data_IF_475822591832
#
_entry.id   IF_475822591832
#
_cell.length_a   1.000
_cell.length_b   1.000
_cell.length_c   1.000
_cell.angle_alpha   90.00
_cell.angle_beta   90.00
_cell.angle_gamma   90.00
#
_symmetry.space_group_name_H-M   'P 1'
#
loop_
_entity.id
_entity.type
_entity.pdbx_description
1 polymer ?
#
# COMPACT_ATOMS: atom_id res chain seq x y z
N UNK A 1 21.47 18.16 3.52
CA UNK A 1 20.20 17.67 4.63
C UNK A 1 20.31 18.58 5.64
N UNK A 2 18.78 19.72 6.21
CA UNK A 2 18.44 20.04 7.08
C UNK A 2 17.87 19.28 8.54
N UNK A 3 18.33 19.77 9.53
CA UNK A 3 17.85 19.07 10.48
C UNK A 3 16.45 19.28 10.37
N UNK A 4 15.63 19.70 9.85
CA UNK A 4 14.16 19.82 9.51
C UNK A 4 13.81 18.26 8.67
N UNK A 5 14.68 18.60 7.68
CA UNK A 5 14.35 17.68 6.39
C UNK A 5 14.91 16.10 7.05
N UNK A 6 15.62 15.83 8.35
CA UNK A 6 16.18 14.72 9.13
C UNK A 6 14.82 14.68 9.52
N UNK A 7 14.31 15.18 10.96
CA UNK A 7 13.11 14.84 11.51
C UNK A 7 11.70 14.16 10.54
N UNK A 8 11.53 14.72 9.48
CA UNK A 8 10.39 14.75 8.65
C UNK A 8 10.73 13.03 8.18
N UNK A 9 12.27 12.91 7.48
CA UNK A 9 12.07 11.52 6.88
C UNK A 9 12.10 10.86 8.07
N UNK A 10 12.56 10.97 9.07
CA UNK A 10 12.59 9.75 10.31
C UNK A 10 11.11 9.93 10.85
N UNK A 11 10.51 10.58 10.95
CA UNK A 11 9.13 10.14 10.96
C UNK A 11 8.06 9.63 10.04
N UNK A 12 8.34 9.86 9.11
CA UNK A 12 7.69 9.34 7.87
C UNK A 12 7.84 7.86 7.66
N UNK A 13 9.47 7.89 7.89
CA UNK A 13 9.72 6.09 8.11
C UNK A 13 9.11 5.49 9.18
N UNK A 14 9.39 6.12 10.40
CA UNK A 14 8.40 5.62 11.33
C UNK A 14 7.05 4.91 11.48
N UNK A 15 5.90 6.03 10.65
CA UNK A 15 4.75 6.12 10.39
C UNK A 15 5.05 4.98 9.19
N UNK A 16 5.37 4.47 8.26
CA UNK A 16 5.31 4.15 7.07
C UNK A 16 5.55 2.41 7.21
N UNK A 17 6.30 2.35 8.71
CA UNK A 17 6.66 1.24 9.50
C UNK A 17 5.42 0.80 10.04
N UNK A 18 4.90 1.61 11.18
CA UNK A 18 3.93 1.40 11.94
C UNK A 18 2.64 1.14 10.88
N UNK A 19 2.48 1.67 10.23
CA UNK A 19 1.27 1.20 9.58
C UNK A 19 1.25 0.65 8.55
N UNK A 20 2.21 -0.11 7.86
CA UNK A 20 2.56 -1.04 6.81
C UNK A 20 1.83 -2.58 8.21
N UNK A 21 2.62 -2.42 9.28
CA UNK A 21 2.21 -3.69 10.10
C UNK A 21 1.09 -3.74 10.54
N UNK A 22 0.36 -2.42 10.59
CA UNK A 22 -1.53 -2.50 11.06
C UNK A 22 -2.12 -2.82 9.41
N UNK A 23 -1.54 -2.96 8.29
CA UNK A 23 -2.66 -3.68 7.77
C UNK A 23 -2.68 -4.83 7.63
N UNK A 24 -4.36 -4.69 7.51
CA UNK A 24 -4.81 -6.26 8.04
C UNK A 24 -5.31 -6.42 8.99
N UNK A 25 -4.74 -5.61 10.73
CA UNK A 25 -4.89 -6.18 11.68
C UNK A 25 -5.54 -5.11 12.48
N UNK A 26 -4.64 -3.55 12.16
CA UNK A 26 -5.28 -2.06 12.86
C UNK A 26 -5.96 -1.63 11.98
N UNK A 27 -6.86 -1.86 11.29
CA UNK A 27 -7.37 -0.76 9.84
C UNK A 27 -7.50 0.45 10.28
N UNK A 28 -8.11 1.02 11.75
CA UNK A 28 -8.60 1.90 11.81
C UNK A 28 -7.34 3.08 12.11
N UNK A 29 -6.03 2.53 12.75
CA UNK A 29 -5.39 3.22 12.12
C UNK A 29 -4.66 3.51 11.21
N UNK A 30 -4.92 2.42 10.13
CA UNK A 30 -4.41 2.56 8.72
C UNK A 30 -5.29 3.62 8.08
N UNK A 31 -6.85 3.39 8.14
CA UNK A 31 -7.23 4.71 7.65
C UNK A 31 -7.20 6.35 8.49
N UNK A 32 -6.90 5.92 9.95
CA UNK A 32 -6.55 7.79 10.71
C UNK A 32 -5.26 8.20 9.93
N UNK A 33 -4.62 7.26 9.04
CA UNK A 33 -3.08 8.20 8.72
C UNK A 33 -3.28 8.19 7.02
N UNK A 34 -4.21 8.02 6.21
CA UNK A 34 -4.55 8.59 5.00
C UNK A 34 -5.14 9.77 4.81
N UNK A 35 -4.31 10.70 4.37
CA UNK A 35 -4.22 12.02 4.00
C UNK A 35 -5.76 12.21 3.39
N UNK A 36 -6.92 13.04 3.12
CA UNK A 36 -8.10 13.13 2.29
C UNK A 36 -8.13 12.99 0.93
N UNK A 37 -6.75 13.85 0.63
CA UNK A 37 -6.36 14.00 -0.94
C UNK A 37 -5.23 12.18 -1.41
N UNK A 38 -5.80 11.52 -0.90
CA UNK A 38 -5.02 10.22 -0.90
C UNK A 38 -5.13 9.84 -2.33
N UNK A 39 -3.99 9.48 -3.35
CA UNK A 39 -4.34 8.65 -4.49
C UNK A 39 -3.85 7.47 -4.41
N UNK A 40 -3.81 6.23 -4.80
CA UNK A 40 -3.58 5.14 -5.10
C UNK A 40 -3.55 4.60 -6.93
N UNK A 41 -2.20 4.19 -6.63
CA UNK A 41 -1.99 3.61 -8.32
C UNK A 41 -1.47 2.03 -8.49
N UNK A 42 -1.85 1.38 -9.21
CA UNK A 42 -1.60 0.19 -9.27
C UNK A 42 -1.23 0.09 -10.62
N UNK A 43 0.28 0.35 -10.89
CA UNK A 43 0.85 0.39 -12.65
C UNK A 43 0.63 -0.87 -13.72
N UNK A 44 0.51 -1.83 -12.67
CA UNK A 44 0.40 -3.15 -13.54
C UNK A 44 -1.66 -4.34 -12.91
N UNK A 45 -2.51 -2.94 -12.57
CA UNK A 45 -3.71 -2.92 -12.38
C UNK A 45 -4.71 -3.60 -13.13
N UNK A 46 -4.06 -2.67 -14.85
CA UNK A 46 -4.99 -2.88 -15.97
C UNK A 46 -5.02 -4.75 -16.33
N UNK A 47 -4.20 -5.17 -16.06
CA UNK A 47 -4.08 -6.58 -16.76
C UNK A 47 -4.80 -7.36 -16.05
N UNK A 48 -5.62 -7.19 -14.60
CA UNK A 48 -6.05 -8.03 -14.18
C UNK A 48 -7.43 -7.50 -13.78
N UNK A 49 -8.03 -6.02 -14.22
CA UNK A 49 -9.04 -5.84 -14.16
C UNK A 49 -8.85 -4.58 -13.07
N UNK A 50 -7.97 -4.50 -12.48
CA UNK A 50 -8.04 -3.40 -11.13
C UNK A 50 -7.90 -2.03 -12.13
N UNK A 51 -8.75 -0.85 -11.97
CA UNK A 51 -8.12 0.30 -12.12
C UNK A 51 -7.08 0.74 -11.98
N UNK A 52 -5.93 1.55 -12.61
CA UNK A 52 -4.69 1.93 -12.38
C UNK A 52 -4.38 3.20 -11.45
N UNK A 53 -5.43 4.40 -11.17
CA UNK A 53 -5.56 4.98 -10.46
C UNK A 53 -7.08 5.33 -9.64
N UNK A 54 -6.80 5.46 -8.29
CA UNK A 54 -8.15 5.87 -7.56
C UNK A 54 -7.70 7.22 -6.57
N UNK A 55 -8.23 8.43 -6.72
CA UNK A 55 -8.65 9.12 -6.01
C UNK A 55 -9.27 9.83 -4.97
N UNK A 56 -8.57 10.35 -3.77
CA UNK A 56 -9.64 10.22 -2.29
C UNK A 56 -9.72 9.67 -1.32
N UNK A 57 -9.62 9.45 -0.24
CA UNK A 57 -9.92 9.00 0.75
C UNK A 57 -10.70 7.88 1.08
N UNK A 58 -12.20 8.88 0.74
CA UNK A 58 -13.26 7.87 0.85
C UNK A 58 -13.37 6.28 0.13
N UNK A 59 -12.72 6.44 -1.52
CA UNK A 59 -12.51 6.04 -2.54
C UNK A 59 -11.32 4.74 -2.29
N UNK A 60 -10.43 5.28 -1.99
CA UNK A 60 -9.46 4.80 -1.66
C UNK A 60 -9.12 3.65 -0.03
N UNK A 61 -10.38 4.26 0.53
CA UNK A 61 -10.73 3.48 1.84
C UNK A 61 -11.37 2.28 1.60
N UNK A 62 -11.99 2.06 0.87
CA UNK A 62 -13.15 1.05 0.08
C UNK A 62 -12.44 0.16 -0.38
N UNK A 63 -11.68 0.55 -1.10
CA UNK A 63 -10.92 -0.55 -2.17
C UNK A 63 -9.72 -1.20 -1.15
N UNK A 64 -9.14 -0.86 -0.04
CA UNK A 64 -8.09 -1.07 1.00
C UNK A 64 -9.41 -2.09 1.74
N UNK A 65 -10.78 -1.99 2.23
CA UNK A 65 -10.91 -2.78 2.74
C UNK A 65 -11.83 -4.25 1.73
N UNK A 66 -12.41 -3.50 0.89
CA UNK A 66 -12.25 -4.71 -0.13
C UNK A 66 -10.96 -5.48 -0.96
N UNK A 67 -10.00 -5.09 -0.61
CA UNK A 67 -9.17 -6.04 -0.40
C UNK A 67 -8.46 -6.68 0.37
N UNK A 68 -8.86 -6.20 2.02
CA UNK A 68 -8.71 -6.81 3.12
C UNK A 68 -9.62 -8.02 3.11
N UNK A 69 -10.39 -8.06 2.68
CA UNK A 69 -11.88 -9.14 2.88
C UNK A 69 -11.44 -9.89 1.42
N UNK A 70 -11.06 -9.93 0.79
CA UNK A 70 -11.09 -10.59 -0.61
C UNK A 70 -9.51 -11.37 -0.44
N UNK A 71 -8.05 -10.33 -0.44
CA UNK A 71 -6.69 -10.95 -0.53
C UNK A 71 -6.30 -11.77 1.06
N UNK A 72 -6.91 -11.25 2.26
CA UNK A 72 -6.79 -10.94 3.41
C UNK A 72 -5.07 -11.23 3.58
N UNK A 73 -4.28 -10.46 3.27
CA UNK A 73 -2.89 -10.33 2.94
C UNK A 73 -2.45 -9.81 4.45
N UNK A 74 -1.70 -10.30 4.73
CA UNK A 74 -0.89 -9.47 5.61
C UNK A 74 0.94 -9.06 5.19
N UNK A 75 1.34 -7.94 5.41
CA UNK A 75 2.75 -7.74 5.15
C UNK A 75 3.21 -8.03 6.17
N UNK A 76 4.81 -8.09 5.42
CA UNK A 76 5.95 -8.81 6.08
C UNK A 76 6.63 -8.48 5.65
N UNK A 77 8.54 -8.82 6.02
CA UNK A 77 9.73 -8.14 5.15
C UNK A 77 9.75 -6.88 5.27
N UNK A 78 9.38 -5.76 6.17
CA UNK A 78 9.59 -4.59 5.07
C UNK A 78 10.25 -3.87 4.99
N UNK A 79 10.95 -3.31 4.37
CA UNK A 79 12.14 -2.19 3.74
C UNK A 79 12.20 -1.22 3.37
N UNK A 80 11.95 -0.20 4.33
CA UNK A 80 11.68 1.24 4.21
C UNK A 80 12.94 1.78 3.07
N UNK A 81 13.20 2.49 2.42
CA UNK A 81 14.30 3.49 1.87
C UNK A 81 13.73 4.70 1.44
N UNK A 82 14.34 5.50 2.41
CA UNK A 82 13.95 7.08 2.05
C UNK A 82 14.92 7.62 0.78
N UNK A 83 14.20 8.58 0.61
CA UNK A 83 14.79 8.79 -0.74
C UNK A 83 15.06 10.07 -0.47
N UNK A 84 16.24 10.98 -1.50
CA UNK A 84 15.92 12.42 -1.54
C UNK A 84 14.91 13.39 -0.93
N UNK A 85 14.45 13.30 -1.64
CA UNK A 85 12.71 14.43 -1.37
C UNK A 85 12.14 13.40 0.11
N UNK A 86 12.28 13.99 1.35
CA UNK A 86 12.16 13.68 2.55
C UNK A 86 10.70 13.11 2.94
N UNK A 87 9.72 13.67 1.80
CA UNK A 87 8.40 13.36 1.77
C UNK A 87 7.85 12.04 1.28
N UNK A 88 9.05 11.11 0.45
CA UNK A 88 9.12 10.71 -0.43
C UNK A 88 9.81 9.04 0.27
N UNK A 89 9.32 7.89 0.41
CA UNK A 89 9.93 6.46 0.88
C UNK A 89 9.32 5.47 -0.22
N UNK A 90 10.63 4.59 -0.30
CA UNK A 90 10.34 3.55 -1.04
C UNK A 90 10.39 2.56 -0.81
N UNK A 91 9.24 0.77 -0.70
CA UNK A 91 9.56 0.22 0.81
C UNK A 91 9.23 -1.21 -0.45
N UNK A 92 10.13 -1.90 0.05
CA UNK A 92 9.93 -3.33 -0.24
C UNK A 92 9.68 -4.08 0.83
N UNK A 93 8.78 -5.10 0.48
CA UNK A 93 7.79 -5.66 1.22
C UNK A 93 7.33 -6.92 0.50
N UNK A 94 6.63 -8.57 1.71
CA UNK A 94 6.00 -9.16 0.95
C UNK A 94 4.85 -9.32 1.50
N UNK A 95 4.08 -10.06 1.07
CA UNK A 95 2.65 -10.24 1.66
C UNK A 95 2.14 -11.71 1.38
N UNK A 96 1.61 -12.35 2.05
CA UNK A 96 1.18 -13.48 2.16
C UNK A 96 -0.22 -14.02 2.87
N UNK A 97 -0.85 -14.78 2.07
CA UNK A 97 -2.36 -15.10 2.64
C UNK A 97 -2.69 -16.72 1.97
N UNK A 98 -3.74 -17.25 2.06
CA UNK A 98 -4.59 -18.58 2.19
C UNK A 98 -5.60 -18.24 1.55
N UNK A 99 -6.01 -16.99 1.06
CA UNK A 99 -7.47 -16.89 0.04
C UNK A 99 -8.52 -18.49 -0.27
N UNK A 100 -9.44 -18.70 0.37
CA UNK A 100 -9.97 -19.71 -0.19
C UNK A 100 -9.00 -21.17 -0.11
N UNK A 101 -8.10 -21.55 0.58
CA UNK A 101 -7.52 -22.34 0.48
C UNK A 101 -6.28 -22.60 -0.21
N UNK A 102 -6.02 -21.30 -1.21
CA UNK A 102 -4.80 -21.27 -2.29
C UNK A 102 -3.97 -19.81 -1.64
N UNK A 103 -2.66 -20.75 -2.24
CA UNK A 103 -1.75 -19.75 -1.78
C UNK A 103 -1.00 -18.86 -2.26
N UNK A 104 -1.07 -17.46 -1.63
CA UNK A 104 -0.92 -16.45 -2.12
C UNK A 104 0.01 -15.76 -1.28
N UNK A 105 1.53 -15.67 -2.39
CA UNK A 105 2.80 -15.35 -1.69
C UNK A 105 3.09 -14.29 -2.64
N UNK A 106 3.23 -13.31 -2.43
CA UNK A 106 3.26 -11.68 -3.62
C UNK A 106 4.78 -10.72 -3.12
N UNK A 107 5.19 -10.37 -3.49
CA UNK A 107 6.55 -9.68 -3.51
C UNK A 107 6.04 -8.10 -3.87
N UNK A 108 6.08 -6.82 -3.52
CA UNK A 108 5.76 -5.92 -3.63
C UNK A 108 6.60 -4.35 -3.53
N UNK A 109 6.70 -3.87 -4.54
CA UNK A 109 7.74 -2.33 -3.96
C UNK A 109 6.30 -1.28 -3.90
N UNK A 110 6.41 -0.41 -3.54
CA UNK A 110 5.71 0.77 -3.05
C UNK A 110 6.23 1.75 -3.00
N UNK A 111 5.80 3.08 -3.90
CA UNK A 111 6.31 4.39 -3.62
C UNK A 111 5.35 5.30 -2.67
N UNK A 112 5.88 5.10 -1.70
CA UNK A 112 5.51 6.32 -1.01
C UNK A 112 5.33 8.02 -0.89
N UNK A 113 4.17 8.74 -1.09
CA UNK A 113 4.59 10.04 -0.09
C UNK A 113 3.69 10.57 1.12
N UNK A 114 4.37 11.49 1.69
CA UNK A 114 3.74 11.65 2.73
C UNK A 114 3.60 13.47 2.83
N UNK A 115 2.56 13.56 3.52
CA UNK A 115 2.02 15.13 3.37
C UNK A 115 1.27 15.37 4.82
N UNK A 116 1.94 16.31 5.49
CA UNK A 116 0.94 16.75 7.23
C UNK A 116 0.81 15.73 7.97
N UNK A 117 2.17 14.40 7.88
CA UNK A 117 2.29 13.38 8.40
C UNK A 117 1.27 11.68 8.07
N UNK A 118 0.63 12.09 7.05
CA UNK A 118 -0.39 11.13 6.37
C UNK A 118 0.11 11.37 4.65
N UNK A 119 -0.35 9.41 4.62
CA UNK A 119 -0.07 8.90 3.46
C UNK A 119 -1.06 9.73 2.44
N UNK A 120 -0.25 10.16 1.44
CA UNK A 120 -0.82 10.98 -0.01
C UNK A 120 -0.62 10.35 -1.64
N UNK A 121 0.24 9.41 -1.04
CA UNK A 121 0.47 8.72 -2.74
C UNK A 121 0.38 7.27 -2.07
N UNK A 122 -0.14 6.62 -2.55
CA UNK A 122 0.02 4.99 -2.50
C UNK A 122 0.42 4.12 -3.70
N UNK A 123 1.40 3.68 -4.48
CA UNK A 123 1.52 3.25 -5.47
C UNK A 123 2.66 2.49 -5.57
N UNK A 124 1.84 0.98 -5.68
CA UNK A 124 2.00 -0.35 -5.60
C UNK A 124 2.48 -1.10 -6.73
N UNK A 125 3.29 -1.53 -7.00
CA UNK A 125 3.89 -2.62 -7.85
C UNK A 125 4.15 -3.76 -7.53
N UNK A 126 3.50 -4.91 -8.18
CA UNK A 126 3.34 -6.24 -7.85
C UNK A 126 3.51 -7.37 -8.87
N UNK A 127 3.48 -8.79 -8.53
CA UNK A 127 2.92 -9.40 -9.80
C UNK A 127 2.06 -9.98 -10.30
N UNK A 128 1.29 -9.44 -11.47
CA UNK A 128 0.15 -9.93 -11.82
C UNK A 128 0.04 -10.86 -12.48
N UNK A 129 1.06 -11.70 -12.80
CA UNK A 129 0.98 -12.87 -13.28
C UNK A 129 0.38 -13.81 -11.71
N UNK A 130 0.79 -14.00 -10.60
CA UNK A 130 0.50 -14.06 -9.65
C UNK A 130 -1.21 -13.74 -9.54
N UNK A 131 -1.22 -12.46 -9.06
CA UNK A 131 -2.52 -11.89 -9.20
C UNK A 131 -3.70 -12.59 -9.88
N UNK A 132 -3.09 -13.22 -11.04
CA UNK A 132 -4.36 -13.25 -12.13
C UNK A 132 -4.62 -15.37 -11.74
N UNK A 133 -3.14 -15.94 -11.26
CA UNK A 133 -3.15 -17.31 -10.97
C UNK A 133 -4.14 -17.78 -9.85
N UNK A 134 -4.05 -16.73 -8.83
CA UNK A 134 -5.19 -16.94 -7.80
C UNK A 134 -6.58 -16.03 -7.61
N UNK A 135 -6.57 -15.03 -7.67
CA UNK A 135 -7.84 -14.30 -8.04
C UNK A 135 -8.57 -14.03 -9.46
N UNK A 136 -7.59 -14.59 -10.25
CA UNK A 136 -8.22 -14.35 -11.48
C UNK A 136 -8.44 -12.46 -11.99
N UNK A 137 -9.71 -12.50 -12.55
CA UNK A 137 -10.08 -11.29 -13.11
C UNK A 137 -10.21 -10.00 -11.70
N UNK A 138 -9.67 -9.09 -11.44
CA UNK A 138 -10.44 -8.55 -10.24
C UNK A 138 -11.06 -7.05 -10.90
N UNK A 139 -11.72 -6.87 -11.11
CA UNK A 139 -12.58 -5.75 -11.57
C UNK A 139 -14.00 -5.57 -11.07
N UNK A 140 -14.46 -7.05 -10.15
CA UNK A 140 -15.32 -6.73 -9.11
C UNK A 140 -14.53 -5.80 -7.44
N UNK A 141 -13.46 -5.19 -7.92
CA UNK A 141 -13.06 -5.30 -6.57
C UNK A 141 -12.88 -3.74 -6.80
N UNK A 142 -13.17 -3.00 -7.87
CA UNK A 142 -13.03 -1.22 -8.32
C UNK A 142 -13.94 -0.82 -9.05
#
# INVERSE_FOLDING_TARGET
MTQSEAVTRAANVALAERIMADFGRNMSDWYDNLHDDIVMEFPYGASVGMPTRIEGKPACSRLFAATCEAVQVRFHDVRVHPMQDPSRLILEYRGYSEPGGKVYDQTYICVQEYRDGKLILFREYWDAKIVDEVFGDLSALG
#
